data_IF_089984954598
#
_entry.id   IF_089984954598
#
_cell.length_a   1.000
_cell.length_b   1.000
_cell.length_c   1.000
_cell.angle_alpha   90.00
_cell.angle_beta   90.00
_cell.angle_gamma   90.00
#
_symmetry.space_group_name_H-M   'P 1'
#
loop_
_entity.id
_entity.type
_entity.pdbx_description
1 polymer ?
#
# COMPACT_ATOMS: atom_id res chain seq x y z
N UNK A 1 -10.81 -3.65 7.30
CA UNK A 1 -11.02 -2.03 6.75
C UNK A 1 -10.86 -2.10 5.22
N UNK A 2 -10.29 -2.73 4.61
CA UNK A 2 -10.33 -2.40 3.11
C UNK A 2 -11.30 -3.80 2.25
N UNK A 3 -10.80 -4.95 2.99
CA UNK A 3 -11.60 -6.27 2.53
C UNK A 3 -12.92 -6.11 1.58
N UNK A 4 -13.33 -6.30 0.42
CA UNK A 4 -14.70 -6.79 0.20
C UNK A 4 -15.57 -7.70 1.03
N UNK A 5 -14.90 -7.92 2.27
CA UNK A 5 -15.45 -9.05 2.90
C UNK A 5 -15.98 -10.37 2.16
N UNK A 6 -15.04 -11.35 1.42
CA UNK A 6 -15.75 -12.32 1.03
C UNK A 6 -15.97 -13.39 1.80
N UNK A 7 -15.42 -13.45 3.21
CA UNK A 7 -15.69 -14.39 4.09
C UNK A 7 -17.42 -13.86 4.75
N UNK A 8 -17.96 -13.21 4.88
CA UNK A 8 -19.10 -12.78 5.48
C UNK A 8 -19.94 -12.72 3.89
N UNK A 9 -20.09 -12.80 3.04
CA UNK A 9 -20.94 -13.68 1.94
C UNK A 9 -20.84 -14.93 1.92
N UNK A 10 -19.84 -15.98 2.18
CA UNK A 10 -19.63 -16.81 2.57
C UNK A 10 -20.51 -17.76 3.78
N UNK A 11 -20.66 -16.78 4.50
CA UNK A 11 -21.30 -17.15 5.70
C UNK A 11 -22.31 -17.81 5.57
N UNK A 12 -22.24 -19.02 6.97
CA UNK A 12 -23.40 -19.90 6.61
C UNK A 12 -24.56 -19.42 7.13
N UNK A 13 -24.48 -18.48 8.61
CA UNK A 13 -25.34 -17.59 8.74
C UNK A 13 -26.37 -16.69 7.93
N UNK A 14 -25.85 -16.50 7.00
CA UNK A 14 -25.86 -15.48 5.83
C UNK A 14 -27.25 -16.32 5.17
N UNK A 15 -27.44 -17.77 4.71
CA UNK A 15 -28.56 -18.88 4.40
C UNK A 15 -29.84 -18.23 4.98
N UNK A 16 -30.07 -17.39 6.52
CA UNK A 16 -31.33 -17.37 7.19
C UNK A 16 -31.17 -16.41 8.09
N UNK A 17 -30.22 -15.63 8.02
CA UNK A 17 -30.19 -14.54 8.98
C UNK A 17 -29.16 -13.30 8.22
N UNK A 18 -28.58 -11.95 9.17
CA UNK A 18 -27.53 -11.49 8.62
C UNK A 18 -26.07 -12.08 8.96
N UNK A 19 -25.42 -12.27 7.74
CA UNK A 19 -23.74 -12.73 7.96
C UNK A 19 -22.99 -12.27 9.04
N UNK A 20 -22.27 -12.86 9.96
CA UNK A 20 -21.51 -12.19 10.65
C UNK A 20 -20.29 -11.53 10.21
N UNK A 21 -20.29 -9.58 11.14
CA UNK A 21 -19.66 -8.85 10.83
C UNK A 21 -17.75 -9.43 10.75
N UNK A 22 -17.42 -10.57 10.13
CA UNK A 22 -15.83 -10.67 10.33
C UNK A 22 -15.18 -9.45 10.04
N UNK A 23 -15.16 -8.99 9.18
CA UNK A 23 -14.28 -7.41 8.96
C UNK A 23 -14.17 -6.59 9.98
N UNK A 24 -15.60 -6.22 10.60
CA UNK A 24 -15.56 -5.59 11.37
C UNK A 24 -15.19 -5.87 12.95
N UNK A 25 -15.50 -7.63 13.17
CA UNK A 25 -14.73 -8.23 14.31
C UNK A 25 -13.24 -7.99 14.09
N UNK A 26 -12.36 -8.24 12.93
CA UNK A 26 -11.23 -8.50 12.83
C UNK A 26 -10.41 -6.65 12.62
N UNK A 27 -11.03 -5.74 12.51
CA UNK A 27 -10.81 -3.93 12.62
C UNK A 27 -11.07 -4.04 14.27
N UNK A 28 -12.19 -4.00 15.16
CA UNK A 28 -11.90 -4.22 16.14
C UNK A 28 -11.22 -4.91 17.06
N UNK A 29 -10.75 -6.00 17.04
CA UNK A 29 -9.48 -6.83 17.53
C UNK A 29 -7.86 -6.22 17.53
N UNK A 30 -7.77 -5.99 16.06
CA UNK A 30 -6.56 -5.19 15.73
C UNK A 30 -6.79 -3.80 16.29
N UNK A 31 -7.65 -2.99 16.28
CA UNK A 31 -7.44 -1.79 17.11
C UNK A 31 -7.26 -1.45 18.34
N UNK A 32 -8.01 -2.53 19.00
CA UNK A 32 -8.02 -2.68 20.44
C UNK A 32 -6.44 -3.55 20.95
N UNK A 33 -5.82 -4.13 20.24
CA UNK A 33 -4.43 -5.02 20.47
C UNK A 33 -3.41 -3.85 20.28
N UNK A 34 -3.98 -2.77 19.31
CA UNK A 34 -2.55 -1.78 19.65
C UNK A 34 -2.82 -0.79 20.07
N UNK A 35 -4.32 -0.38 20.79
CA UNK A 35 -4.26 0.54 21.82
C UNK A 35 -3.80 -0.17 23.20
N UNK A 36 -3.86 -1.43 23.06
CA UNK A 36 -4.01 -2.18 24.70
C UNK A 36 -2.12 -1.94 24.70
N UNK A 37 -1.27 -1.87 23.45
CA UNK A 37 0.02 -2.51 23.47
C UNK A 37 0.35 -3.65 22.76
N UNK A 38 -0.51 -4.96 22.88
CA UNK A 38 -0.01 -6.17 22.49
C UNK A 38 0.84 -5.94 21.40
N UNK A 39 0.69 -5.28 20.28
CA UNK A 39 1.36 -5.38 18.95
C UNK A 39 2.68 -4.78 19.42
N UNK A 40 3.63 -5.49 19.56
CA UNK A 40 4.96 -5.45 19.65
C UNK A 40 6.13 -5.98 18.10
N UNK A 41 6.77 -5.25 18.18
CA UNK A 41 8.03 -5.90 17.08
C UNK A 41 7.98 -7.51 17.35
N UNK A 42 8.47 -8.17 16.15
CA UNK A 42 8.88 -9.87 16.75
C UNK A 42 10.39 -9.51 15.55
N UNK A 43 11.41 -9.72 16.79
CA UNK A 43 12.60 -9.81 16.04
C UNK A 43 12.63 -11.38 15.88
N UNK A 44 13.97 -11.60 15.07
CA UNK A 44 14.03 -13.24 13.96
C UNK A 44 14.95 -13.88 15.79
N UNK A 45 14.84 -14.95 15.86
CA UNK A 45 15.63 -15.59 16.94
C UNK A 45 17.09 -15.93 16.69
N UNK A 46 17.18 -15.87 14.93
CA UNK A 46 18.69 -16.25 14.64
C UNK A 46 18.81 -14.91 13.19
N UNK A 47 19.89 -14.92 13.06
CA UNK A 47 19.89 -14.27 11.57
C UNK A 47 20.74 -15.47 10.99
N UNK A 48 20.06 -15.39 9.29
CA UNK A 48 20.64 -15.79 7.98
C UNK A 48 21.19 -16.05 7.49
N UNK A 49 22.24 -14.76 7.72
CA UNK A 49 22.87 -14.01 6.63
C UNK A 49 22.98 -14.33 5.28
N UNK A 50 21.44 -14.13 4.88
CA UNK A 50 20.89 -14.05 3.56
C UNK A 50 20.42 -12.97 3.63
N UNK A 51 20.81 -12.22 2.22
CA UNK A 51 20.00 -10.27 2.19
C UNK A 51 18.92 -10.46 0.47
N UNK A 52 18.20 -10.01 1.09
CA UNK A 52 17.05 -10.48 0.06
C UNK A 52 16.38 -8.71 -0.32
N UNK A 53 16.22 -8.30 -1.55
CA UNK A 53 15.65 -6.80 -1.80
C UNK A 53 14.62 -7.16 -2.53
N UNK A 54 13.41 -6.30 -1.90
CA UNK A 54 12.12 -6.42 -2.34
C UNK A 54 11.72 -4.74 -3.05
N UNK A 55 11.69 -5.07 -4.67
CA UNK A 55 11.10 -3.64 -5.26
C UNK A 55 9.60 -3.55 -5.40
N UNK A 56 9.45 -2.37 -4.39
CA UNK A 56 7.92 -1.81 -4.48
C UNK A 56 7.40 -1.98 -3.60
N UNK A 57 6.56 -1.14 -2.39
CA UNK A 57 6.11 -0.99 -0.96
C UNK A 57 4.91 -1.07 -0.90
N UNK A 58 4.39 -1.63 -2.04
CA UNK A 58 2.63 -1.87 -1.83
C UNK A 58 3.02 -3.34 -0.94
N UNK A 59 1.11 -3.44 -0.84
CA UNK A 59 0.39 -4.56 0.38
C UNK A 59 1.48 -6.07 -0.01
N UNK A 60 1.71 -6.47 -0.93
CA UNK A 60 2.43 -7.56 -1.26
C UNK A 60 4.17 -7.53 -1.09
N UNK A 61 4.47 -6.14 -1.63
CA UNK A 61 5.84 -5.96 -0.54
C UNK A 61 6.37 -6.23 0.86
N UNK A 62 5.37 -4.99 1.60
CA UNK A 62 5.19 -4.93 3.19
C UNK A 62 5.42 -6.12 3.32
N UNK A 63 4.19 -7.44 3.28
CA UNK A 63 3.65 -8.53 3.70
C UNK A 63 5.37 -9.42 3.38
N UNK A 64 5.47 -9.54 2.19
CA UNK A 64 7.14 -10.27 2.08
C UNK A 64 8.20 -9.81 2.79
N UNK A 65 8.29 -8.48 2.59
CA UNK A 65 9.11 -8.04 3.64
C UNK A 65 9.43 -8.67 4.91
N UNK A 66 7.94 -8.23 5.52
CA UNK A 66 7.86 -8.93 7.29
C UNK A 66 7.86 -10.01 7.40
N UNK A 67 7.83 -10.79 6.83
CA UNK A 67 7.56 -12.48 6.85
C UNK A 67 9.47 -12.99 6.67
N UNK A 68 9.82 -12.03 5.67
CA UNK A 68 11.70 -12.06 5.31
C UNK A 68 11.84 -11.51 6.70
N UNK A 69 12.32 -10.66 7.17
CA UNK A 69 12.71 -10.05 8.22
C UNK A 69 12.60 -10.69 9.43
N UNK A 70 11.42 -11.52 9.67
CA UNK A 70 11.00 -12.36 10.73
C UNK A 70 11.74 -13.42 10.96
N UNK A 71 11.77 -14.10 9.46
CA UNK A 71 12.71 -15.38 10.05
C UNK A 71 14.56 -15.26 10.16
N UNK A 72 14.48 -14.02 9.76
CA UNK A 72 16.15 -13.61 10.25
C UNK A 72 16.99 -13.06 8.80
N UNK A 73 16.53 -12.78 7.94
CA UNK A 73 17.07 -12.46 6.62
C UNK A 73 17.20 -11.10 7.14
N UNK A 74 18.07 -10.61 6.20
CA UNK A 74 18.02 -8.79 5.85
C UNK A 74 17.22 -8.39 4.78
N UNK A 75 16.58 -7.50 5.12
CA UNK A 75 16.06 -6.89 3.80
C UNK A 75 15.91 -5.86 4.14
N UNK A 76 15.61 -5.44 2.35
CA UNK A 76 15.54 -4.12 2.00
C UNK A 76 14.48 -3.66 0.83
N UNK A 77 13.72 -2.77 1.10
CA UNK A 77 12.11 -2.60 0.57
C UNK A 77 12.38 -1.09 -0.02
N UNK A 78 12.91 -1.24 -1.50
CA UNK A 78 13.15 -0.06 -2.70
C UNK A 78 11.40 0.44 -2.78
N UNK A 79 11.14 1.41 -2.84
CA UNK A 79 9.95 2.54 -3.01
C UNK A 79 10.15 3.68 -4.05
N UNK A 80 9.55 3.38 -5.52
CA UNK A 80 9.95 4.59 -6.20
C UNK A 80 9.33 6.20 -5.71
N UNK A 81 8.22 6.06 -4.97
CA UNK A 81 7.67 7.33 -4.63
C UNK A 81 8.00 7.93 -3.02
N UNK A 82 7.81 9.03 -3.06
CA UNK A 82 8.32 9.58 -1.52
C UNK A 82 8.02 8.91 -0.32
N UNK A 83 7.28 8.03 -0.23
CA UNK A 83 6.62 7.66 1.20
C UNK A 83 6.45 5.54 0.84
N UNK A 84 6.60 4.70 1.65
CA UNK A 84 5.84 3.77 2.03
C UNK A 84 4.38 3.61 2.00
N UNK A 85 4.24 2.16 0.86
CA UNK A 85 2.79 1.76 1.15
C UNK A 85 1.86 1.98 -0.40
N UNK A 86 2.25 1.79 -1.28
CA UNK A 86 2.30 2.40 -2.78
C UNK A 86 0.68 2.33 -2.80
N UNK A 87 -0.25 2.09 -3.57
CA UNK A 87 -1.94 2.33 -3.81
C UNK A 87 -2.47 2.41 -2.13
N UNK A 88 -2.20 1.46 -1.25
CA UNK A 88 -2.53 2.25 0.19
C UNK A 88 -2.45 3.47 0.72
N UNK A 89 -1.35 4.46 0.27
CA UNK A 89 -0.82 6.00 0.35
C UNK A 89 -1.27 6.59 -0.82
N UNK A 90 -1.34 6.70 -1.69
CA UNK A 90 -1.52 7.36 -2.62
C UNK A 90 -2.72 7.19 -3.38
N UNK A 91 -3.29 5.71 -3.54
CA UNK A 91 -4.66 5.48 -4.58
C UNK A 91 -6.03 5.51 -3.32
N UNK A 92 -5.74 5.09 -2.55
CA UNK A 92 -7.29 4.98 -1.44
C UNK A 92 -7.12 6.03 -0.75
N UNK A 93 -8.49 6.79 -0.65
CA UNK A 93 -8.50 7.89 -0.05
C UNK A 93 -8.47 8.02 1.66
N UNK A 94 -7.88 8.85 2.18
CA UNK A 94 -7.87 9.12 3.92
C UNK A 94 -8.97 8.63 4.73
N UNK A 95 -10.31 8.82 4.28
CA UNK A 95 -11.51 8.58 5.21
C UNK A 95 -11.94 7.32 4.65
N UNK A 96 -11.18 6.79 3.63
CA UNK A 96 -11.46 5.15 3.67
C UNK A 96 -10.70 4.00 4.40
N UNK A 97 -8.75 4.73 4.48
CA UNK A 97 -7.52 3.98 5.50
C UNK A 97 -6.92 5.39 5.63
N UNK A 98 -7.23 5.87 6.96
CA UNK A 98 -6.13 6.69 7.24
C UNK A 98 -5.11 6.49 7.14
N UNK A 99 -3.71 7.08 7.05
CA UNK A 99 -2.01 6.71 6.94
C UNK A 99 -1.92 6.27 8.04
N UNK A 100 -2.31 6.70 8.69
CA UNK A 100 -1.58 6.40 10.54
C UNK A 100 -1.60 5.25 10.17
N UNK A 101 -2.33 4.64 9.60
CA UNK A 101 -2.38 2.62 9.97
C UNK A 101 -1.22 2.31 9.04
N UNK A 102 -0.71 3.09 8.17
CA UNK A 102 0.35 2.24 7.81
C UNK A 102 1.56 2.92 8.43
N UNK A 103 1.26 3.99 8.49
CA UNK A 103 2.99 4.21 9.96
C UNK A 103 3.16 3.41 10.61
N UNK A 104 2.05 2.98 11.65
CA UNK A 104 2.47 2.17 12.65
C UNK A 104 2.83 0.81 12.09
N UNK A 105 2.30 0.09 10.95
CA UNK A 105 2.86 -1.09 10.46
C UNK A 105 4.55 -0.57 10.11
N UNK A 106 4.72 0.32 9.29
CA UNK A 106 6.02 0.68 8.44
C UNK A 106 7.31 0.76 9.77
N UNK A 107 6.40 1.22 11.27
CA UNK A 107 7.10 2.08 12.26
C UNK A 107 7.66 0.12 12.89
N UNK A 108 6.73 -0.52 13.05
CA UNK A 108 6.61 -1.72 13.63
C UNK A 108 7.79 -2.46 12.77
N UNK A 109 7.65 -2.55 11.14
CA UNK A 109 8.60 -3.22 10.16
C UNK A 109 9.75 -3.15 10.50
N UNK A 110 10.25 -1.39 11.11
CA UNK A 110 11.65 -1.34 10.68
C UNK A 110 12.39 -1.18 12.17
N UNK A 111 11.52 -1.04 13.22
CA UNK A 111 12.16 -1.89 14.51
C UNK A 111 11.99 -3.56 14.40
N UNK A 112 11.63 -4.43 13.80
CA UNK A 112 11.90 -5.82 13.43
C UNK A 112 13.67 -5.82 12.55
N UNK A 113 13.89 -4.51 12.07
CA UNK A 113 15.08 -4.63 10.94
C UNK A 113 14.92 -4.29 9.72
N UNK A 114 13.36 -4.41 9.06
CA UNK A 114 13.32 -4.03 7.92
C UNK A 114 14.11 -2.88 7.29
N UNK A 115 14.30 -2.44 6.07
CA UNK A 115 15.05 -1.42 5.88
C UNK A 115 14.30 -0.68 4.71
N UNK A 116 14.06 0.38 4.71
CA UNK A 116 13.38 0.90 3.98
C UNK A 116 13.74 2.30 3.64
N UNK A 117 14.01 1.96 1.50
CA UNK A 117 14.50 3.23 1.02
C UNK A 117 13.41 3.69 -0.18
N UNK A 118 13.13 5.06 -0.06
CA UNK A 118 12.64 5.68 -0.92
C UNK A 118 13.13 6.35 -2.17
N UNK A 119 12.17 7.25 -3.29
CA UNK A 119 12.83 7.72 -3.84
C UNK A 119 14.20 6.71 -5.00
N UNK A 120 13.33 5.44 -4.66
CA UNK A 120 14.41 4.26 -5.38
C UNK A 120 13.71 3.79 -6.87
N UNK A 121 13.92 4.50 -7.59
CA UNK A 121 13.34 3.35 -9.12
C UNK A 121 14.68 3.01 -9.49
N UNK A 122 13.77 1.03 -9.29
CA UNK A 122 14.70 -0.10 -10.15
C UNK A 122 14.44 0.52 -11.53
N UNK A 123 15.96 0.50 -12.17
CA UNK A 123 16.17 0.56 -13.76
C UNK A 123 16.02 1.77 -14.22
N UNK A 124 15.78 2.73 -13.53
CA UNK A 124 16.58 4.26 -13.79
C UNK A 124 17.74 4.45 -12.80
N UNK A 125 17.19 5.19 -11.28
CA UNK A 125 18.25 5.27 -10.66
C UNK A 125 19.14 4.68 -9.41
N UNK A 126 18.87 3.48 -9.71
CA UNK A 126 18.93 2.36 -9.21
C UNK A 126 19.26 1.25 -10.04
N UNK A 127 20.67 0.13 -9.73
CA UNK A 127 21.12 -0.55 -11.43
C UNK A 127 20.34 -1.45 -10.62
N UNK A 128 19.84 -2.74 -11.61
CA UNK A 128 19.05 -3.77 -11.07
C UNK A 128 20.25 -5.06 -11.01
N UNK A 129 21.21 -4.93 -11.90
CA UNK A 129 22.74 -5.80 -11.86
C UNK A 129 23.38 -5.28 -10.78
N UNK A 130 23.37 -4.13 -10.22
CA UNK A 130 23.87 -3.93 -8.80
C UNK A 130 23.38 -4.99 -7.62
N UNK A 131 21.64 -4.78 -7.68
CA UNK A 131 21.10 -5.42 -7.03
C UNK A 131 20.99 -6.79 -7.04
N UNK A 132 21.33 -7.97 -8.23
CA UNK A 132 21.28 -9.27 -8.19
C UNK A 132 23.03 -9.76 -7.93
N UNK A 133 23.52 -9.10 -7.93
CA UNK A 133 24.79 -9.04 -7.29
C UNK A 133 25.00 -9.17 -6.31
N UNK A 134 24.71 -8.48 -5.42
CA UNK A 134 24.69 -7.91 -4.05
C UNK A 134 23.63 -8.41 -3.30
N UNK A 135 22.73 -9.09 -3.56
CA UNK A 135 21.44 -9.59 -2.86
C UNK A 135 20.98 -11.77 -3.64
N UNK A 136 21.11 -12.31 -1.93
CA UNK A 136 20.89 -13.54 -2.51
C UNK A 136 19.54 -13.56 -3.12
N UNK A 137 18.50 -12.65 -3.54
CA UNK A 137 16.94 -12.85 -3.75
C UNK A 137 16.42 -11.45 -3.79
N UNK A 138 15.27 -11.28 -4.88
CA UNK A 138 14.69 -10.19 -5.69
C UNK A 138 13.45 -10.38 -5.10
N UNK A 139 12.72 -9.67 -4.54
CA UNK A 139 11.11 -9.69 -4.48
C UNK A 139 10.84 -8.52 -5.36
N UNK A 140 9.65 -8.64 -6.90
CA UNK A 140 8.95 -7.98 -7.75
C UNK A 140 7.68 -7.97 -7.02
N UNK A 141 7.56 -6.55 -6.21
CA UNK A 141 6.35 -6.26 -6.04
C UNK A 141 5.56 -4.81 -6.74
N UNK A 142 5.98 -4.36 -8.03
CA UNK A 142 6.10 -2.82 -8.65
C UNK A 142 4.74 -2.89 -8.58
N UNK A 143 3.41 -3.93 -8.52
CA UNK A 143 1.87 -3.65 -8.79
C UNK A 143 1.81 -3.17 -10.15
N UNK A 144 0.78 -2.89 -10.34
CA UNK A 144 0.21 -2.27 -11.83
C UNK A 144 -0.22 -0.83 -12.42
N UNK A 145 0.77 0.13 -12.22
CA UNK A 145 0.49 1.66 -12.53
C UNK A 145 0.19 1.64 -13.81
N UNK A 146 0.22 1.09 -15.04
CA UNK A 146 -0.06 1.51 -16.41
C UNK A 146 -1.60 1.62 -16.20
N UNK A 147 -2.11 2.93 -16.51
CA UNK A 147 -3.76 2.41 -16.96
C UNK A 147 -4.08 2.27 -18.17
N UNK A 148 -5.38 1.81 -18.27
CA UNK A 148 -6.13 1.63 -19.72
C UNK A 148 -6.60 2.84 -19.72
N UNK A 149 -5.78 3.56 -21.33
CA UNK A 149 -6.55 4.28 -21.95
C UNK A 149 -7.89 4.17 -23.35
N UNK A 150 -8.41 5.42 -23.30
CA UNK A 150 -9.16 5.30 -24.20
C UNK A 150 -9.09 5.66 -25.56
N UNK A 151 -9.07 4.93 -26.83
CA UNK A 151 -8.94 6.43 -27.60
C UNK A 151 -9.78 6.29 -28.69
N UNK A 152 -10.42 7.59 -28.50
CA UNK A 152 -11.78 7.71 -28.46
C UNK A 152 -11.79 9.02 -29.31
N UNK A 153 -12.77 9.90 -29.83
CA UNK A 153 -12.77 11.43 -30.18
C UNK A 153 -13.13 11.87 -29.04
N UNK A 154 -12.42 13.10 -29.19
CA UNK A 154 -12.77 14.24 -28.07
C UNK A 154 -11.56 13.39 -26.43
N UNK A 155 -10.68 12.25 -26.36
CA UNK A 155 -9.89 12.02 -25.45
C UNK A 155 -9.07 13.08 -24.97
N UNK A 156 -8.88 14.42 -25.99
CA UNK A 156 -7.81 15.14 -26.01
C UNK A 156 -8.41 16.30 -25.03
N UNK A 157 -9.70 16.52 -24.89
CA UNK A 157 -10.29 17.70 -24.48
C UNK A 157 -9.99 17.65 -22.79
N UNK A 158 -9.84 19.04 -22.75
CA UNK A 158 -9.63 19.70 -21.21
C UNK A 158 -10.81 18.89 -20.34
N UNK A 159 -10.00 18.06 -18.98
CA UNK A 159 -10.97 18.28 -17.66
C UNK A 159 -11.07 16.70 -18.01
N UNK A 160 -10.43 15.71 -19.00
CA UNK A 160 -10.04 14.07 -18.82
C UNK A 160 -9.06 13.47 -18.40
N UNK A 161 -9.00 13.13 -16.87
CA UNK A 161 -8.28 12.78 -15.94
C UNK A 161 -8.52 11.54 -15.33
N UNK A 162 -7.28 10.55 -15.79
CA UNK A 162 -6.97 9.55 -15.07
C UNK A 162 -6.80 9.33 -13.44
N UNK A 163 -7.52 8.04 -13.25
CA UNK A 163 -7.92 8.33 -11.37
C UNK A 163 -6.39 8.47 -10.18
N UNK A 164 -5.19 7.94 -11.29
CA UNK A 164 -3.93 7.95 -10.64
C UNK A 164 -3.54 9.97 -10.82
N UNK A 165 -3.90 10.48 -11.38
CA UNK A 165 -3.81 11.76 -11.54
C UNK A 165 -4.48 12.90 -10.59
N UNK A 166 -5.78 12.42 -10.45
CA UNK A 166 -6.85 12.84 -9.18
C UNK A 166 -6.49 12.32 -7.63
N UNK A 167 -5.84 10.93 -7.99
CA UNK A 167 -6.37 10.51 -6.42
C UNK A 167 -4.81 10.98 -5.43
N UNK A 168 -3.40 10.71 -5.61
CA UNK A 168 -2.29 11.07 -5.41
C UNK A 168 -2.19 12.20 -4.74
N UNK A 169 -2.49 13.68 -5.58
CA UNK A 169 -2.75 15.11 -4.99
C UNK A 169 -3.53 15.47 -4.00
N UNK A 170 -4.52 14.57 -4.30
CA UNK A 170 -5.87 14.86 -2.87
C UNK A 170 -5.12 14.19 -1.68
N UNK A 171 -4.79 12.61 -1.79
CA UNK A 171 -4.14 11.81 -0.58
C UNK A 171 -3.20 13.16 0.24
N UNK A 172 -2.10 13.69 -0.60
CA UNK A 172 -1.34 14.67 -0.37
C UNK A 172 -1.84 15.83 0.55
N UNK A 173 -3.00 16.58 0.03
CA UNK A 173 -3.40 17.25 0.36
C UNK A 173 -4.09 17.07 1.72
N UNK A 174 -4.68 15.76 2.14
CA UNK A 174 -4.87 15.08 3.16
C UNK A 174 -3.93 15.07 4.16
N UNK A 175 -2.72 14.87 4.22
CA UNK A 175 -1.45 14.90 4.38
C UNK A 175 -0.95 16.26 4.94
N UNK A 176 -1.04 17.09 4.37
CA UNK A 176 -0.39 18.18 5.10
C UNK A 176 1.00 18.89 3.21
N UNK A 177 0.99 17.92 2.89
CA UNK A 177 2.24 18.18 1.93
C UNK A 177 1.73 19.23 0.80
N UNK A 178 0.01 19.54 0.53
CA UNK A 178 0.08 20.61 -0.21
C UNK A 178 -1.40 21.46 0.37
N UNK A 179 -1.59 22.55 -0.08
CA UNK A 179 -2.67 23.53 0.28
C UNK A 179 -4.17 22.83 0.06
N UNK A 180 -3.56 23.00 -1.39
CA UNK A 180 -4.95 21.92 -2.63
C UNK A 180 -4.43 21.43 -3.85
N UNK A 181 -5.28 20.74 -4.14
CA UNK A 181 -4.83 20.51 -5.37
C UNK A 181 -5.27 20.83 -6.52
N UNK A 182 -3.99 20.69 -7.56
CA UNK A 182 -4.13 21.25 -9.09
C UNK A 182 -5.74 20.84 -9.64
N UNK A 183 -6.25 19.42 -9.15
CA UNK A 183 -7.33 18.98 -10.21
C UNK A 183 -8.67 18.82 -8.77
N UNK A 184 -9.70 19.81 -9.20
CA UNK A 184 -10.56 20.03 -8.33
C UNK A 184 -11.98 19.80 -8.91
N UNK A 185 -13.12 19.22 -7.89
CA UNK A 185 -14.26 19.11 -8.72
C UNK A 185 -14.94 19.70 -7.54
N UNK A 186 -14.80 20.38 -6.91
CA UNK A 186 -15.45 21.65 -6.37
C UNK A 186 -16.16 22.61 -7.07
N UNK A 187 -17.92 22.62 -7.20
CA UNK A 187 -18.54 23.02 -7.78
C UNK A 187 -19.06 23.10 -9.17
N UNK A 188 -18.51 21.88 -9.76
CA UNK A 188 -18.52 21.09 -11.29
C UNK A 188 -19.58 19.62 -11.19
N UNK A 189 -19.80 19.79 -12.41
CA UNK A 189 -20.59 18.57 -12.75
C UNK A 189 -19.52 17.16 -12.87
N UNK A 190 -19.42 16.05 -12.33
CA UNK A 190 -18.33 15.56 -12.26
C UNK A 190 -19.04 14.08 -13.44
N UNK A 191 -18.41 13.36 -14.06
CA UNK A 191 -18.71 12.02 -14.43
C UNK A 191 -17.36 11.33 -14.43
N UNK A 192 -17.68 9.82 -13.53
CA UNK A 192 -16.83 9.08 -13.45
C UNK A 192 -16.71 7.83 -14.20
N UNK A 193 -15.91 7.23 -14.95
CA UNK A 193 -15.99 5.98 -15.93
C UNK A 193 -14.86 4.85 -15.34
N UNK A 194 -15.51 4.01 -14.84
CA UNK A 194 -15.10 2.82 -13.98
C UNK A 194 -16.23 2.76 -12.74
N UNK A 195 -16.37 1.29 -12.82
CA UNK A 195 -17.22 0.34 -11.52
C UNK A 195 -16.43 -0.34 -10.67
N UNK A 196 -15.23 -0.06 -10.47
CA UNK A 196 -14.25 -0.88 -9.42
C UNK A 196 -14.11 0.42 -8.03
#
# INVERSE_FOLDING_TARGET
>A
RLCPAPCESACVLGINSDAVTIKQVEVEIIDRAWREGWVTPQMPSQKTGRRVVVIGSGPAGLAAAQQLTRVGHDVLVLERADRIGGLLRYGIPEFKMEKSNIERRVKQMSAEGTIFRTNATVGENVDIDVLLASHDAVVLACGATNWRDLNVQGRELKGIHQAMEYLPPANKVQQGDFAETNISAKGKHVVIIGGG
#
